data_IF_254890426965
#
_entry.id   IF_254890426965
#
_cell.length_a   1.000
_cell.length_b   1.000
_cell.length_c   1.000
_cell.angle_alpha   90.00
_cell.angle_beta   90.00
_cell.angle_gamma   90.00
#
_symmetry.space_group_name_H-M   'P 1'
#
loop_
_entity.id
_entity.type
_entity.pdbx_description
1 polymer ?
#
# COMPACT_ATOMS: atom_id res chain seq x y z
N UNK A 1 18.60 -13.55 -21.26
CA UNK A 1 17.71 -13.53 -20.49
C UNK A 1 17.67 -11.88 -19.99
N UNK A 2 16.60 -11.22 -19.83
CA UNK A 2 16.57 -10.04 -19.43
C UNK A 2 16.51 -9.70 -18.16
N UNK A 3 17.19 -8.77 -17.51
CA UNK A 3 17.31 -8.77 -16.21
C UNK A 3 16.35 -8.52 -15.40
N UNK A 4 15.43 -9.12 -14.44
CA UNK A 4 14.18 -8.83 -13.69
C UNK A 4 14.62 -7.91 -12.68
N UNK A 5 14.43 -6.87 -12.73
CA UNK A 5 14.31 -6.18 -11.25
C UNK A 5 13.67 -6.77 -9.58
N UNK A 6 14.29 -6.89 -8.86
CA UNK A 6 14.03 -7.42 -7.86
C UNK A 6 11.98 -6.70 -7.45
N UNK A 7 11.30 -7.59 -6.73
CA UNK A 7 10.34 -7.61 -6.93
C UNK A 7 9.49 -6.80 -5.64
N UNK A 8 10.55 -6.73 -4.23
CA UNK A 8 10.84 -6.05 -3.02
C UNK A 8 11.67 -4.63 -3.19
N UNK A 9 11.69 -4.22 -4.66
CA UNK A 9 11.95 -2.93 -5.42
C UNK A 9 10.83 -2.00 -5.09
N UNK A 10 11.18 -0.95 -4.44
CA UNK A 10 9.76 0.05 -4.51
C UNK A 10 9.04 0.50 -5.63
N UNK A 11 9.59 0.76 -6.58
CA UNK A 11 8.61 1.06 -8.09
C UNK A 11 8.09 -0.39 -8.13
N UNK A 12 8.77 -1.37 -8.26
CA UNK A 12 8.36 -2.79 -8.90
C UNK A 12 7.07 -3.15 -8.19
N UNK A 13 7.33 -2.80 -6.47
CA UNK A 13 6.17 -3.55 -5.77
C UNK A 13 5.07 -2.30 -5.90
N UNK A 14 5.21 -0.66 -6.22
CA UNK A 14 4.17 0.25 -6.17
C UNK A 14 3.51 -0.42 -7.13
N UNK A 15 4.44 -0.42 -8.92
CA UNK A 15 3.60 -1.31 -9.86
C UNK A 15 2.65 -1.77 -9.87
N UNK A 16 3.06 -3.48 -9.89
CA UNK A 16 3.44 -4.60 -9.38
C UNK A 16 1.33 -4.21 -8.77
N UNK A 17 1.33 -4.06 -7.89
CA UNK A 17 0.25 -3.93 -6.53
C UNK A 17 -1.04 -2.60 -7.43
N UNK A 18 -0.49 -1.71 -7.78
CA UNK A 18 -1.16 -1.10 -8.60
C UNK A 18 -2.15 -1.80 -9.52
N UNK A 19 -1.53 -2.39 -10.51
CA UNK A 19 -1.97 -3.12 -11.32
C UNK A 19 -3.03 -4.15 -11.38
N UNK A 20 -2.98 -4.78 -10.18
CA UNK A 20 -3.28 -6.25 -9.59
C UNK A 20 -3.78 -5.73 -8.26
N UNK A 21 -4.51 -4.83 -7.91
CA UNK A 21 -5.16 -4.83 -5.96
C UNK A 21 -4.96 -6.14 -5.61
N UNK A 22 -5.81 -7.35 -6.21
CA UNK A 22 -6.17 -8.10 -5.77
C UNK A 22 -4.95 -8.60 -5.32
N UNK A 23 -3.84 -8.97 -5.38
CA UNK A 23 -2.50 -9.70 -4.87
C UNK A 23 -2.61 -8.80 -4.15
N UNK A 24 -2.71 -7.42 -3.62
CA UNK A 24 -2.31 -6.47 -3.10
C UNK A 24 -3.03 -7.07 -1.48
N UNK A 25 -4.38 -7.21 -1.64
CA UNK A 25 -5.50 -7.70 -0.56
C UNK A 25 -5.39 -8.73 -0.17
N UNK A 26 -4.51 -9.92 -1.18
CA UNK A 26 -4.64 -11.78 -0.65
C UNK A 26 -2.78 -11.02 -0.03
N UNK A 27 -1.89 -11.07 -0.22
CA UNK A 27 -1.09 -10.80 0.73
C UNK A 27 -1.36 -9.38 2.28
N UNK A 28 -1.96 -8.87 1.88
CA UNK A 28 -2.54 -8.76 3.39
C UNK A 28 -2.80 -9.05 4.16
N UNK A 29 -3.91 -9.87 3.78
CA UNK A 29 -4.47 -11.12 4.31
C UNK A 29 -3.49 -11.87 4.92
N UNK A 30 -2.81 -12.49 4.20
CA UNK A 30 -1.85 -13.22 4.59
C UNK A 30 -0.99 -13.14 5.32
N UNK A 31 -0.49 -11.73 5.42
CA UNK A 31 0.77 -11.26 6.99
C UNK A 31 -0.08 -10.71 8.16
N UNK A 32 -1.97 -11.33 8.09
CA UNK A 32 -2.28 -10.69 9.17
C UNK A 32 -3.67 -11.52 9.87
N UNK A 33 -3.22 -13.09 9.70
CA UNK A 33 -4.25 -14.45 9.88
C UNK A 33 -4.95 -14.25 11.46
N UNK A 34 -4.70 -13.70 12.10
CA UNK A 34 -5.74 -13.40 13.34
C UNK A 34 -6.79 -11.97 13.10
N UNK A 35 -6.49 -11.50 12.01
CA UNK A 35 -7.84 -10.20 11.63
C UNK A 35 -8.54 -10.48 10.84
N UNK A 36 -9.98 -9.89 11.01
CA UNK A 36 -10.68 -9.96 9.92
C UNK A 36 -10.32 -10.33 8.45
N UNK A 37 -10.99 -10.71 7.35
CA UNK A 37 -10.52 -10.39 6.13
C UNK A 37 -10.78 -9.11 5.42
N UNK A 38 -9.78 -8.89 4.73
CA UNK A 38 -10.08 -7.55 3.97
C UNK A 38 -10.94 -8.09 2.61
N UNK A 39 -11.91 -7.44 2.59
CA UNK A 39 -12.96 -8.14 1.41
C UNK A 39 -12.61 -6.83 0.09
N UNK A 40 -12.23 -5.59 0.70
CA UNK A 40 -11.70 -4.34 -0.77
C UNK A 40 -10.70 -3.53 -0.01
N UNK A 41 -9.95 -3.44 -1.49
CA UNK A 41 -8.78 -2.68 -1.21
C UNK A 41 -8.75 -1.05 -1.82
N UNK A 42 -8.54 -0.43 -1.59
CA UNK A 42 -8.70 1.44 -2.73
C UNK A 42 -7.12 1.83 -2.68
N UNK A 43 -6.14 1.95 -3.99
CA UNK A 43 -4.90 2.64 -3.38
C UNK A 43 -5.19 3.95 -3.81
N UNK A 44 -4.72 4.83 -3.01
CA UNK A 44 -5.18 6.38 -2.95
C UNK A 44 -4.12 7.12 -3.19
N UNK A 45 -2.86 6.49 -3.96
CA UNK A 45 -1.75 6.94 -4.37
C UNK A 45 -1.30 6.06 -5.67
N UNK A 46 -2.43 5.83 -7.00
CA UNK A 46 -1.94 4.82 -7.22
C UNK A 46 -1.02 4.62 -8.97
N UNK A 47 -0.18 6.64 -8.91
CA UNK A 47 0.11 7.07 -9.87
C UNK A 47 1.46 6.97 -9.32
N UNK A 48 2.67 6.53 -9.91
CA UNK A 48 4.58 6.56 -9.44
C UNK A 48 4.80 8.14 -9.97
N UNK A 49 4.69 9.29 -9.18
CA UNK A 49 5.02 10.75 -9.86
C UNK A 49 7.12 10.79 -10.18
N UNK A 50 6.87 11.52 -10.98
CA UNK A 50 8.63 11.86 -10.80
C UNK A 50 9.15 12.32 -9.95
N UNK A 51 8.43 12.28 -8.66
CA UNK A 51 9.54 13.24 -8.05
C UNK A 51 9.25 11.66 -6.90
N UNK A 52 8.67 10.65 -7.34
CA UNK A 52 8.75 9.56 -6.34
C UNK A 52 9.95 8.70 -6.73
N UNK A 53 10.34 8.75 -8.50
CA UNK A 53 11.50 8.08 -8.44
C UNK A 53 12.83 8.79 -8.34
N UNK A 54 12.42 9.99 -8.20
CA UNK A 54 14.16 10.70 -8.03
C UNK A 54 14.15 10.85 -6.04
N UNK A 55 12.88 10.66 -5.60
CA UNK A 55 12.92 10.59 -4.36
C UNK A 55 13.68 9.94 -3.62
N UNK A 56 13.56 9.86 -2.44
CA UNK A 56 14.19 8.06 -1.67
C UNK A 56 13.36 7.09 -1.54
N UNK A 57 11.84 7.45 -1.48
CA UNK A 57 11.30 6.54 -1.39
C UNK A 57 10.17 6.17 -2.20
N UNK A 58 9.51 4.76 -2.44
CA UNK A 58 8.20 5.03 -2.92
C UNK A 58 7.23 4.23 -1.69
N UNK A 59 5.91 5.30 -1.41
CA UNK A 59 5.21 4.41 -0.35
C UNK A 59 3.95 4.33 -1.46
N UNK A 60 3.51 3.24 -0.82
CA UNK A 60 1.51 2.76 -1.44
C UNK A 60 1.07 2.79 -0.06
N UNK A 61 -0.18 3.61 -0.48
CA UNK A 61 -1.46 4.12 0.61
C UNK A 61 -2.59 3.23 0.21
N UNK A 62 -3.13 2.54 1.28
CA UNK A 62 -3.99 1.92 0.90
C UNK A 62 -5.45 1.81 1.96
N UNK A 63 -6.56 2.25 1.46
CA UNK A 63 -7.78 2.09 2.22
C UNK A 63 -8.13 0.59 1.99
N UNK A 64 -8.40 -0.30 2.90
CA UNK A 64 -8.86 -1.68 3.35
C UNK A 64 -10.29 -1.39 3.69
N UNK A 65 -10.99 -2.29 3.34
CA UNK A 65 -12.13 -2.50 3.91
C UNK A 65 -12.59 -3.96 4.82
N UNK A 66 -12.98 -4.64 5.84
CA UNK A 66 -13.71 -5.67 6.22
C UNK A 66 -15.17 -5.92 5.42
N UNK A 67 -15.20 -7.24 5.78
CA UNK A 67 -16.56 -7.65 5.87
C UNK A 67 -17.91 -6.84 6.50
N UNK A 68 -17.52 -6.40 7.96
CA UNK A 68 -18.35 -5.49 8.81
C UNK A 68 -18.17 -4.12 8.54
N UNK A 69 -17.35 -3.82 7.89
CA UNK A 69 -17.59 -2.06 7.01
C UNK A 69 -16.18 -1.24 7.67
N UNK A 70 -15.39 -1.93 8.46
CA UNK A 70 -14.73 -1.34 9.18
C UNK A 70 -13.41 -1.17 8.15
N UNK A 71 -12.89 0.44 8.18
CA UNK A 71 -11.95 0.26 7.32
C UNK A 71 -10.46 0.87 8.06
N UNK A 72 -9.74 0.90 7.59
CA UNK A 72 -8.28 0.26 8.21
C UNK A 72 -7.54 1.01 6.51
N UNK A 73 -6.63 2.23 7.35
CA UNK A 73 -5.34 3.05 6.54
C UNK A 73 -4.27 2.26 6.41
N UNK A 74 -3.80 1.62 5.80
CA UNK A 74 -2.65 0.61 5.23
C UNK A 74 -1.53 1.29 4.37
N UNK A 75 -0.27 1.18 5.04
CA UNK A 75 1.03 1.85 4.05
C UNK A 75 1.76 0.88 4.08
N UNK A 76 2.31 0.36 2.69
CA UNK A 76 3.42 -0.22 2.45
C UNK A 76 4.36 0.33 1.42
N UNK A 77 5.61 0.20 2.78
CA UNK A 77 7.06 0.93 2.56
C UNK A 77 7.99 -0.45 2.94
N UNK A 78 8.98 -0.47 1.61
CA UNK A 78 9.80 -1.26 1.44
C UNK A 78 11.19 -0.93 2.58
N UNK A 79 11.44 0.33 2.55
CA UNK A 79 12.29 0.73 3.82
C UNK A 79 11.33 1.63 4.84
N UNK A 80 12.14 1.27 6.13
CA UNK A 80 11.19 2.20 7.29
C UNK A 80 11.13 3.54 7.53
N UNK A 81 9.92 4.23 6.67
CA UNK A 81 10.06 5.60 7.19
C UNK A 81 9.33 6.25 7.66
N UNK A 82 10.13 7.21 9.07
CA UNK A 82 9.41 7.75 10.36
C UNK A 82 8.39 8.90 10.26
N UNK A 83 7.64 8.69 9.02
CA UNK A 83 6.44 10.25 9.11
C UNK A 83 5.31 9.57 9.21
N UNK A 84 4.68 8.07 9.63
CA UNK A 84 3.61 7.68 9.53
C UNK A 84 2.84 8.20 10.13
N UNK A 85 3.01 8.17 11.18
CA UNK A 85 1.99 9.04 12.19
C UNK A 85 1.26 10.53 11.34
N UNK A 86 2.24 11.11 11.15
CA UNK A 86 1.22 12.34 10.70
C UNK A 86 0.20 11.87 9.46
N UNK A 87 0.46 11.35 8.53
CA UNK A 87 0.23 10.30 7.29
C UNK A 87 -0.99 9.60 7.87
N UNK A 88 -1.48 8.85 8.55
CA UNK A 88 -2.34 8.04 9.68
C UNK A 88 -3.29 9.14 10.06
N UNK A 89 -2.76 10.09 10.45
CA UNK A 89 -4.10 11.09 11.14
C UNK A 89 -4.17 12.29 10.25
N UNK A 90 -3.70 12.60 8.65
CA UNK A 90 -4.12 13.07 7.84
C UNK A 90 -5.32 12.04 6.95
N UNK A 91 -5.28 11.31 6.18
CA UNK A 91 -6.31 9.73 6.24
C UNK A 91 -7.49 9.96 7.16
N UNK A 92 -7.35 9.63 8.52
CA UNK A 92 -8.12 9.59 9.16
C UNK A 92 -9.29 10.96 8.76
N UNK A 93 -8.59 11.81 9.48
CA UNK A 93 -9.49 13.45 8.35
C UNK A 93 -10.39 13.27 7.72
N UNK A 94 -9.47 12.32 6.24
CA UNK A 94 -9.98 13.02 5.49
C UNK A 94 -11.40 11.65 5.12
N UNK A 95 -11.41 10.63 5.96
CA UNK A 95 -12.27 9.65 5.60
C UNK A 95 -13.09 9.32 7.19
N UNK A 96 -13.41 10.44 7.50
CA UNK A 96 -14.55 11.22 8.39
C UNK A 96 -15.45 12.17 7.87
#
# INVERSE_FOLDING_TARGET
MPTLLDPTNDYVFKRVFAEAPELLRALINDLRPDLPNITSVEILNPNIEPNELTGKYIILDVLARDADGHCYNVEVQVRRYGAWHKRGLFYLARTL
#
